data_IF_013181675046
#
_entry.id   IF_013181675046
#
_cell.length_a   1.000
_cell.length_b   1.000
_cell.length_c   1.000
_cell.angle_alpha   90.00
_cell.angle_beta   90.00
_cell.angle_gamma   90.00
#
_symmetry.space_group_name_H-M   'P 1'
#
loop_
_entity.id
_entity.type
_entity.pdbx_description
1 polymer ?
#
# COMPACT_ATOMS: atom_id res chain seq x y z
N UNK A 1 11.57 4.65 11.19
CA UNK A 1 10.23 5.73 10.44
C UNK A 1 10.85 5.87 9.23
N UNK A 2 9.35 5.76 8.57
CA UNK A 2 9.59 5.75 6.90
C UNK A 2 8.87 7.25 6.58
N UNK A 3 10.44 8.49 6.14
CA UNK A 3 9.66 9.47 5.98
C UNK A 3 9.37 9.87 4.73
N UNK A 4 8.69 9.31 4.15
CA UNK A 4 8.14 9.49 2.91
C UNK A 4 9.26 9.69 1.72
N UNK A 5 10.05 8.49 2.10
CA UNK A 5 11.19 8.57 0.99
C UNK A 5 10.37 7.91 -0.03
N UNK A 6 9.54 6.82 -0.32
CA UNK A 6 8.90 6.43 -1.39
C UNK A 6 8.34 7.43 -2.76
N UNK A 7 7.59 8.62 -2.34
CA UNK A 7 7.48 9.07 -3.01
C UNK A 7 8.09 9.69 -3.78
N UNK A 8 9.13 10.66 -2.81
CA UNK A 8 10.23 11.25 -3.35
C UNK A 8 11.49 10.51 -3.90
N UNK A 9 11.42 9.29 -3.93
CA UNK A 9 12.21 8.24 -4.74
C UNK A 9 11.47 8.49 -5.89
N UNK A 10 10.54 7.84 -6.14
CA UNK A 10 9.60 7.51 -7.44
C UNK A 10 9.75 8.99 -8.06
N UNK A 11 9.40 10.08 -7.58
CA UNK A 11 9.55 11.38 -8.27
C UNK A 11 11.18 11.68 -8.78
N UNK A 12 12.01 11.47 -8.07
CA UNK A 12 13.16 11.78 -8.57
C UNK A 12 13.13 10.86 -9.43
N UNK A 13 13.07 9.46 -9.31
CA UNK A 13 13.15 8.56 -10.33
C UNK A 13 12.79 9.11 -11.78
N UNK A 14 11.43 9.54 -11.48
CA UNK A 14 10.53 9.27 -13.06
C UNK A 14 11.03 10.77 -13.58
N UNK A 15 11.83 11.96 -12.58
CA UNK A 15 12.53 13.02 -13.15
C UNK A 15 13.74 12.72 -13.67
N UNK A 16 14.71 11.55 -13.36
CA UNK A 16 15.96 11.23 -14.13
C UNK A 16 15.54 10.37 -15.37
N UNK A 17 14.43 9.82 -15.36
CA UNK A 17 13.68 8.70 -16.28
C UNK A 17 12.66 9.02 -16.77
N UNK A 18 12.37 10.54 -17.57
CA UNK A 18 11.12 11.10 -18.09
C UNK A 18 10.72 9.99 -19.42
N UNK A 19 11.64 9.05 -19.94
CA UNK A 19 11.14 7.98 -20.81
C UNK A 19 9.78 7.10 -20.03
N UNK A 20 9.92 7.07 -18.82
CA UNK A 20 8.83 6.13 -17.97
C UNK A 20 7.47 6.34 -18.21
N UNK A 21 7.36 7.94 -18.17
CA UNK A 21 6.14 8.25 -18.78
C UNK A 21 5.49 7.58 -20.12
N UNK A 22 6.45 6.73 -20.90
CA UNK A 22 5.74 6.01 -22.18
C UNK A 22 5.34 5.15 -21.91
N UNK A 23 5.86 4.34 -20.99
CA UNK A 23 5.05 2.92 -20.40
C UNK A 23 3.85 2.48 -20.49
N UNK A 24 3.69 1.38 -20.86
CA UNK A 24 2.14 1.28 -20.51
C UNK A 24 1.20 1.33 -19.29
N UNK A 25 1.54 0.68 -18.39
CA UNK A 25 1.72 0.64 -16.93
C UNK A 25 2.93 1.31 -16.15
N UNK A 26 2.88 2.01 -14.84
CA UNK A 26 3.90 2.09 -13.98
C UNK A 26 3.54 1.36 -12.54
N UNK A 27 4.08 0.66 -12.10
CA UNK A 27 3.75 0.03 -10.62
C UNK A 27 4.87 0.57 -9.33
N UNK A 28 3.74 1.37 -8.37
CA UNK A 28 4.66 1.71 -7.05
C UNK A 28 4.22 1.14 -6.37
N UNK A 29 5.46 0.07 -6.11
CA UNK A 29 5.33 -0.61 -4.42
C UNK A 29 6.39 -0.46 -3.47
N UNK A 30 6.19 -0.66 -2.42
CA UNK A 30 7.11 -0.68 -1.45
C UNK A 30 7.47 -2.02 -0.90
N UNK A 31 8.50 -1.93 -0.01
CA UNK A 31 8.94 -3.34 0.79
C UNK A 31 8.06 -2.96 1.72
N UNK A 32 7.20 -2.41 2.41
CA UNK A 32 6.45 -2.11 3.72
C UNK A 32 5.55 -3.14 4.19
N UNK A 33 5.12 -4.35 3.50
CA UNK A 33 4.55 -5.46 3.58
C UNK A 33 4.88 -6.58 3.18
N UNK A 34 4.86 -7.85 3.54
CA UNK A 34 5.06 -9.27 3.51
C UNK A 34 4.06 -9.84 2.21
N UNK A 35 4.17 -10.69 1.19
CA UNK A 35 2.89 -11.16 0.16
C UNK A 35 3.24 -13.17 0.65
N UNK A 36 1.82 -13.36 0.27
CA UNK A 36 1.36 -14.92 0.63
C UNK A 36 1.58 -15.37 -0.91
N UNK A 37 2.68 -16.15 -1.61
CA UNK A 37 2.68 -16.32 -2.79
C UNK A 37 1.39 -16.84 -3.82
N UNK A 38 0.75 -17.56 -2.85
CA UNK A 38 -0.46 -18.23 -3.41
C UNK A 38 -1.64 -17.20 -3.55
N UNK A 39 -1.61 -15.73 -3.47
CA UNK A 39 -2.54 -14.89 -3.78
C UNK A 39 -2.07 -13.31 -4.48
N UNK A 40 -0.23 -13.44 -4.60
CA UNK A 40 0.35 -12.36 -5.41
C UNK A 40 -0.26 -12.73 -6.50
N UNK A 41 0.58 -13.77 -7.31
CA UNK A 41 0.29 -13.86 -8.99
C UNK A 41 -1.43 -13.45 -9.24
N UNK A 42 -2.23 -13.89 -8.58
CA UNK A 42 -3.65 -14.12 -8.93
C UNK A 42 -4.12 -12.59 -8.95
N UNK A 43 -3.52 -11.50 -7.84
CA UNK A 43 -3.65 -10.15 -7.36
C UNK A 43 -3.24 -9.55 -8.87
N UNK A 44 -1.72 -9.74 -9.05
CA UNK A 44 -0.96 -8.99 -10.43
C UNK A 44 -2.05 -9.14 -11.07
N UNK A 45 -2.71 -10.11 -11.86
CA UNK A 45 -3.57 -10.71 -12.57
C UNK A 45 -4.70 -9.20 -12.84
N UNK A 46 -5.33 -9.49 -11.85
CA UNK A 46 -6.80 -8.59 -11.62
C UNK A 46 -5.87 -6.94 -12.32
N UNK A 47 -4.61 -6.81 -11.06
CA UNK A 47 -4.44 -5.04 -11.15
C UNK A 47 -4.15 -5.14 -13.12
N UNK A 48 -3.34 -6.24 -13.91
CA UNK A 48 -3.65 -5.96 -15.27
C UNK A 48 -4.51 -5.81 -15.98
N UNK A 49 -6.07 -7.07 -15.47
CA UNK A 49 -7.09 -6.79 -16.33
C UNK A 49 -8.09 -5.45 -16.25
N UNK A 50 -7.77 -4.98 -14.85
CA UNK A 50 -8.48 -3.74 -15.02
C UNK A 50 -8.54 -2.72 -15.68
N UNK A 51 -9.57 -2.16 -16.08
CA UNK A 51 -9.31 -1.01 -17.27
C UNK A 51 -9.46 0.07 -16.48
N UNK A 52 -9.19 0.56 -15.14
CA UNK A 52 -8.85 1.66 -14.28
C UNK A 52 -7.62 2.34 -14.68
N UNK A 53 -7.69 3.76 -14.83
CA UNK A 53 -6.45 4.32 -15.07
C UNK A 53 -5.56 4.39 -14.21
N UNK A 54 -6.07 4.32 -12.97
CA UNK A 54 -5.40 3.80 -11.42
C UNK A 54 -5.78 2.68 -10.73
N UNK A 55 -5.01 1.87 -10.15
CA UNK A 55 -5.36 0.29 -9.66
C UNK A 55 -4.42 0.65 -8.23
N UNK A 56 -5.19 0.55 -7.57
CA UNK A 56 -4.62 0.63 -5.70
C UNK A 56 -5.57 -0.68 -5.35
N UNK A 57 -5.01 -1.24 -4.16
CA UNK A 57 -5.00 -2.75 -3.82
C UNK A 57 -6.11 -2.54 -2.44
N UNK A 58 -5.85 -1.14 -1.54
CA UNK A 58 -6.92 -1.06 -0.23
C UNK A 58 -6.66 0.84 -0.12
N UNK A 59 -7.72 0.52 -0.04
CA UNK A 59 -7.98 2.48 0.49
C UNK A 59 -8.09 2.57 2.18
N UNK A 60 -7.82 3.52 2.15
CA UNK A 60 -8.52 4.76 4.09
C UNK A 60 -9.14 5.89 3.73
N UNK A 61 -9.93 6.24 4.92
CA UNK A 61 -10.73 7.12 4.87
C UNK A 61 -10.54 7.65 6.44
N UNK A 62 -9.33 6.97 7.34
CA UNK A 62 -8.93 7.31 8.89
C UNK A 62 -8.72 9.00 8.78
N UNK A 63 -8.25 9.36 7.58
CA UNK A 63 -8.11 11.21 7.68
C UNK A 63 -8.73 11.90 6.80
N UNK A 64 -8.74 10.77 5.87
CA UNK A 64 -9.81 11.92 4.55
C UNK A 64 -9.86 10.55 3.27
N UNK A 65 -10.98 10.44 2.47
CA UNK A 65 -10.77 9.68 1.47
C UNK A 65 -9.61 9.23 0.76
N UNK A 66 -8.87 8.36 0.99
CA UNK A 66 -7.78 8.07 -0.66
C UNK A 66 -7.55 6.75 -0.49
N UNK A 67 -6.43 6.46 -1.51
CA UNK A 67 -5.67 5.00 -1.59
C UNK A 67 -4.33 4.82 -0.96
N UNK A 68 -3.79 3.63 -0.16
CA UNK A 68 -2.88 3.39 0.35
C UNK A 68 -1.51 2.97 -0.67
N UNK A 69 -0.97 3.93 -0.42
CA UNK A 69 0.44 4.04 -1.74
C UNK A 69 1.42 2.89 -1.51
N UNK A 70 1.23 2.38 -0.45
CA UNK A 70 1.73 0.78 -0.70
C UNK A 70 2.08 -0.17 -1.78
N UNK A 71 1.10 -0.31 -2.51
CA UNK A 71 1.06 -0.94 -3.59
C UNK A 71 -0.55 0.15 -4.82
N UNK A 72 0.07 0.71 -5.46
CA UNK A 72 -0.85 1.48 -6.55
C UNK A 72 -0.08 1.21 -8.36
N UNK A 73 -0.76 1.38 -9.28
CA UNK A 73 -0.55 1.38 -10.47
C UNK A 73 -1.29 2.53 -11.10
N UNK A 74 -0.42 3.30 -12.17
CA UNK A 74 -0.62 3.93 -13.02
C UNK A 74 -0.87 3.40 -14.41
N UNK A 75 -1.68 3.75 -15.12
CA UNK A 75 -2.18 3.25 -16.82
C UNK A 75 -2.58 3.91 -17.41
N UNK A 76 -2.38 3.50 -18.14
CA UNK A 76 -3.53 4.37 -19.58
C UNK A 76 -3.52 5.92 -19.35
N UNK A 77 -4.68 6.81 -19.63
CA UNK A 77 -5.09 8.31 -19.13
C UNK A 77 -4.34 8.75 -17.97
N UNK A 78 -4.06 8.37 -16.90
CA UNK A 78 -3.49 8.64 -16.18
C UNK A 78 -1.93 9.21 -16.28
N UNK A 79 -0.94 8.02 -16.99
CA UNK A 79 0.25 8.64 -17.53
C UNK A 79 0.18 9.49 -18.24
N UNK A 80 -0.85 9.76 -19.28
CA UNK A 80 -0.57 11.07 -20.18
C UNK A 80 -0.99 11.92 -19.63
N UNK A 81 -1.77 11.88 -18.95
CA UNK A 81 -2.49 13.01 -17.67
C UNK A 81 -1.31 14.26 -17.53
N UNK A 82 -1.52 15.34 -18.19
CA UNK A 82 -0.59 16.66 -17.80
C UNK A 82 -0.34 16.85 -15.74
N UNK A 83 -1.67 16.62 -15.50
CA UNK A 83 -2.03 17.08 -14.05
C UNK A 83 -1.19 15.97 -13.39
N UNK A 84 -1.16 14.77 -13.43
CA UNK A 84 -0.77 13.59 -12.84
C UNK A 84 0.70 13.89 -13.30
N UNK A 85 1.59 14.03 -13.99
CA UNK A 85 2.38 14.80 -14.18
C UNK A 85 2.87 15.74 -13.52
N UNK A 86 2.24 16.60 -13.39
CA UNK A 86 2.53 18.12 -12.74
C UNK A 86 2.81 17.42 -11.03
N UNK A 87 1.46 17.23 -10.94
CA UNK A 87 1.87 16.29 -9.27
C UNK A 87 3.19 15.52 -8.83
N UNK A 88 3.42 15.14 -9.58
CA UNK A 88 4.91 13.96 -9.46
C UNK A 88 6.21 15.16 -9.88
N UNK A 89 5.70 16.14 -10.40
CA UNK A 89 7.43 17.09 -10.91
C UNK A 89 7.03 17.77 -9.35
N UNK A 90 6.09 17.90 -8.70
CA UNK A 90 5.97 19.10 -7.74
C UNK A 90 6.68 17.98 -6.54
N UNK A 91 6.44 16.75 -5.96
CA UNK A 91 6.91 16.22 -4.98
C UNK A 91 8.42 16.44 -4.81
N UNK A 92 8.43 16.91 -3.84
CA UNK A 92 9.69 16.72 -2.72
C UNK A 92 10.15 15.79 -1.53
N UNK A 93 10.95 16.21 -0.74
CA UNK A 93 11.27 15.52 0.43
C UNK A 93 10.55 16.03 1.78
N UNK A 94 9.75 15.00 1.77
CA UNK A 94 8.85 15.89 3.75
C UNK A 94 9.52 14.95 4.54
N UNK A 95 9.85 15.42 5.19
CA UNK A 95 10.60 15.05 6.65
C UNK A 95 9.23 14.40 7.87
N UNK A 96 8.03 14.70 7.43
CA UNK A 96 6.70 14.60 8.41
C UNK A 96 5.35 13.77 7.85
N UNK A 97 5.59 12.25 8.30
CA UNK A 97 4.56 11.20 7.70
C UNK A 97 2.89 11.96 8.00
N UNK A 98 2.42 12.57 8.68
CA UNK A 98 1.33 13.44 8.57
C UNK A 98 1.38 14.40 7.24
N UNK A 99 2.10 15.12 6.89
CA UNK A 99 2.49 15.67 5.46
C UNK A 99 2.56 14.96 4.60
N UNK A 100 2.97 13.58 4.32
CA UNK A 100 2.79 12.82 3.02
C UNK A 100 1.81 11.97 3.15
N UNK A 101 0.74 11.50 4.24
CA UNK A 101 -0.69 10.97 3.58
C UNK A 101 -0.95 12.41 3.24
N UNK A 102 -1.28 13.38 3.76
CA UNK A 102 -2.61 14.85 3.09
C UNK A 102 -1.54 14.94 1.94
N UNK A 103 -0.28 15.72 1.95
CA UNK A 103 0.06 16.10 0.47
C UNK A 103 0.41 15.69 -0.41
N UNK A 104 0.23 14.27 -0.18
CA UNK A 104 0.85 12.89 -0.78
C UNK A 104 -0.37 11.90 -1.39
N UNK A 105 -0.79 11.35 -0.69
CA UNK A 105 -1.57 9.89 -0.48
C UNK A 105 -3.05 10.94 -1.07
N UNK A 106 -3.65 12.02 -0.12
CA UNK A 106 -4.74 12.34 -0.63
C UNK A 106 -5.06 13.50 -1.54
N UNK A 107 -3.69 14.05 -1.42
CA UNK A 107 -3.23 14.82 -3.21
C UNK A 107 -3.90 13.95 -4.28
N UNK A 108 -3.00 12.60 -4.18
CA UNK A 108 -2.69 11.63 -5.59
C UNK A 108 -4.18 11.44 -5.52
N UNK A 109 -5.06 11.43 -5.17
CA UNK A 109 -6.67 10.80 -5.28
C UNK A 109 -7.34 12.06 -5.67
N UNK A 110 -7.07 13.12 -5.39
CA UNK A 110 -8.27 14.31 -5.72
C UNK A 110 -7.46 14.89 -7.20
N UNK A 111 -6.26 14.42 -7.61
CA UNK A 111 -5.61 14.75 -8.73
C UNK A 111 -6.01 14.02 -10.01
N UNK A 112 -6.20 12.84 -9.21
CA UNK A 112 -6.80 11.58 -10.38
C UNK A 112 -7.93 12.37 -10.76
N UNK A 113 -8.61 12.37 -9.41
CA UNK A 113 -10.25 12.28 -10.08
C UNK A 113 -10.57 14.29 -10.83
N UNK A 114 -9.89 14.91 -10.22
CA UNK A 114 -9.51 16.18 -10.91
C UNK A 114 -9.41 16.36 -12.43
N UNK A 115 -8.99 14.99 -12.70
CA UNK A 115 -8.93 14.85 -13.84
C UNK A 115 -9.50 13.96 -14.92
N UNK A 116 -10.85 13.47 -13.86
CA UNK A 116 -11.69 12.57 -14.77
C UNK A 116 -11.15 11.29 -15.01
N UNK A 117 -9.99 10.58 -14.35
CA UNK A 117 -9.16 9.39 -14.70
C UNK A 117 -10.16 8.84 -13.25
N UNK A 118 -10.54 7.12 -13.67
CA UNK A 118 -10.99 6.27 -13.05
C UNK A 118 -10.14 5.59 -11.85
N UNK A 119 -10.24 5.33 -11.02
CA UNK A 119 -9.40 4.43 -9.94
C UNK A 119 -10.29 3.25 -9.52
N UNK A 120 -9.65 2.15 -9.86
CA UNK A 120 -10.35 0.52 -9.03
C UNK A 120 -9.14 0.49 -7.81
N UNK A 121 -10.01 0.35 -6.44
CA UNK A 121 -10.18 -0.40 -5.56
C UNK A 121 -9.68 -2.05 -5.25
N UNK A 122 -8.67 -2.67 -5.48
CA UNK A 122 -9.44 -4.14 -5.83
C UNK A 122 -10.39 -5.26 -4.29
N UNK A 123 -9.88 -4.32 -3.08
CA UNK A 123 -10.25 -4.80 -1.82
C UNK A 123 -10.60 -3.28 -1.01
N UNK A 124 -11.98 -2.85 -1.53
CA UNK A 124 -12.27 -1.35 -0.95
C UNK A 124 -12.90 -1.83 0.69
N UNK A 125 -12.81 -0.51 1.50
CA UNK A 125 -12.83 -1.00 2.63
C UNK A 125 -14.70 -1.22 3.07
N UNK A 126 -14.54 -2.33 3.77
CA UNK A 126 -15.99 -2.37 4.58
C UNK A 126 -16.48 -0.88 4.98
N UNK A 127 -17.63 -0.74 4.31
CA UNK A 127 -18.55 0.67 4.82
C UNK A 127 -18.66 0.43 6.94
N UNK A 128 -18.56 -1.16 6.68
CA UNK A 128 -18.82 -0.90 8.30
C UNK A 128 -17.86 -0.72 9.01
N UNK A 129 -16.63 -0.38 8.88
CA UNK A 129 -15.44 -0.44 9.39
C UNK A 129 -14.97 1.15 8.58
N UNK A 130 -15.81 2.04 8.01
CA UNK A 130 -15.72 3.29 8.05
C UNK A 130 -14.43 4.20 9.10
N UNK A 131 -13.51 4.70 9.07
CA UNK A 131 -12.71 5.76 9.12
C UNK A 131 -11.34 4.73 10.13
N UNK A 132 -11.70 3.68 9.88
CA UNK A 132 -10.21 2.24 9.76
C UNK A 132 -9.49 1.98 9.14
N UNK A 133 -8.03 2.06 9.16
CA UNK A 133 -7.24 1.55 8.27
C UNK A 133 -7.08 -0.34 8.17
N UNK A 134 -7.84 -0.52 6.95
CA UNK A 134 -7.94 -2.34 6.79
C UNK A 134 -6.72 -2.71 7.01
N UNK A 135 -5.75 -2.49 6.68
CA UNK A 135 -4.33 -3.42 6.92
C UNK A 135 -4.06 -3.59 8.27
N UNK A 136 -4.87 -2.65 9.19
CA UNK A 136 -4.35 -2.65 10.89
C UNK A 136 -5.56 -3.20 11.07
N UNK A 137 -6.63 -3.20 11.02
CA UNK A 137 -7.81 -3.59 12.01
C UNK A 137 -7.98 -5.09 11.20
N UNK A 138 -8.39 -4.68 9.96
CA UNK A 138 -8.93 -5.95 8.70
C UNK A 138 -8.33 -7.13 8.10
N UNK A 139 -6.76 -7.23 8.89
CA UNK A 139 -5.77 -8.13 8.20
C UNK A 139 -6.17 -9.56 7.95
N UNK A 140 -7.04 -10.36 8.96
CA UNK A 140 -7.33 -11.32 8.71
C UNK A 140 -8.68 -11.27 7.56
N UNK A 141 -9.62 -10.60 7.93
CA UNK A 141 -10.57 -10.22 6.72
C UNK A 141 -10.63 -10.25 5.32
N UNK A 142 -9.38 -9.57 5.20
CA UNK A 142 -8.43 -9.26 3.86
C UNK A 142 -7.66 -10.49 3.45
N UNK A 143 -7.26 -11.17 4.50
CA UNK A 143 -6.57 -12.51 3.78
C UNK A 143 -7.70 -13.92 3.58
N UNK A 144 -9.08 -13.81 3.82
CA UNK A 144 -10.14 -14.87 3.48
C UNK A 144 -10.71 -14.12 2.56
N UNK A 145 -10.21 -12.69 1.79
CA UNK A 145 -10.80 -12.03 0.53
C UNK A 145 -9.89 -12.36 -0.38
N UNK A 146 -8.87 -12.84 -0.18
CA UNK A 146 -7.33 -13.85 -0.63
C UNK A 146 -6.36 -12.16 -1.23
N UNK A 147 -6.38 -11.31 0.25
CA UNK A 147 -5.54 -10.02 -0.03
C UNK A 147 -4.35 -10.77 -0.07
N UNK A 148 -3.38 -10.54 -0.90
CA UNK A 148 -1.89 -10.80 -1.08
C UNK A 148 -1.08 -10.48 -0.09
N UNK A 149 -1.07 -9.33 1.13
CA UNK A 149 -0.36 -8.85 1.73
C UNK A 149 -0.84 -8.85 3.65
N UNK A 150 0.56 -8.52 4.01
CA UNK A 150 0.44 -8.27 5.72
C UNK A 150 1.45 -7.44 5.86
N UNK A 151 1.12 -6.31 6.84
CA UNK A 151 1.67 -5.73 7.03
C UNK A 151 2.54 -5.66 8.85
N UNK A 152 3.88 -6.08 8.84
CA UNK A 152 4.04 -6.13 9.71
C UNK A 152 4.90 -4.87 10.61
N UNK A 153 4.81 -5.02 12.03
CA UNK A 153 4.95 -3.67 12.92
C UNK A 153 4.60 -3.83 14.36
N UNK A 154 5.11 -3.14 15.04
CA UNK A 154 4.79 -2.63 16.53
C UNK A 154 3.58 -2.66 17.29
N UNK A 155 2.51 -3.11 16.43
CA UNK A 155 0.94 -3.40 17.12
C UNK A 155 0.34 -2.13 17.70
N UNK A 156 0.54 -0.83 17.37
CA UNK A 156 0.22 -0.03 17.69
C UNK A 156 -1.63 0.38 17.86
N UNK A 157 -1.93 -0.23 17.17
CA UNK A 157 -3.34 -0.73 16.64
C UNK A 157 -4.54 -1.42 17.91
N UNK A 158 -2.94 -2.47 18.85
CA UNK A 158 -3.86 -3.62 19.60
C UNK A 158 -4.57 -4.73 18.80
N UNK A 159 -4.37 -4.43 17.89
CA UNK A 159 -5.03 -5.65 16.80
C UNK A 159 -4.44 -7.28 17.59
N UNK A 160 -5.79 -7.96 17.43
CA UNK A 160 -5.63 -9.33 17.88
C UNK A 160 -4.39 -10.36 16.94
N UNK A 161 -3.45 -10.74 17.57
CA UNK A 161 -2.41 -11.36 16.83
C UNK A 161 -2.47 -12.66 17.18
N UNK A 162 -3.57 -13.07 18.00
CA UNK A 162 -3.74 -14.31 18.41
C UNK A 162 -3.62 -15.84 17.14
N UNK A 163 -2.46 -16.59 17.35
CA UNK A 163 -2.63 -17.40 15.92
C UNK A 163 -1.99 -17.15 14.57
N UNK A 164 -1.96 -15.61 14.64
CA UNK A 164 -0.71 -15.16 13.57
C UNK A 164 0.13 -16.01 12.76
N UNK A 165 0.34 -17.04 12.83
CA UNK A 165 1.62 -18.15 12.86
C UNK A 165 0.89 -18.99 11.70
N UNK A 166 -0.24 -19.60 12.37
CA UNK A 166 -0.94 -20.44 11.56
C UNK A 166 -1.49 -20.45 10.61
N UNK A 167 -2.42 -18.69 10.65
CA UNK A 167 -2.77 -18.05 10.11
C UNK A 167 -1.91 -17.62 8.71
N UNK A 168 -0.93 -16.83 8.86
CA UNK A 168 -0.45 -16.85 7.64
C UNK A 168 0.82 -18.14 7.08
N UNK A 169 0.83 -18.64 7.45
CA UNK A 169 0.84 -20.04 6.94
C UNK A 169 0.17 -20.96 6.39
N UNK A 170 -0.94 -21.24 6.59
CA UNK A 170 -1.86 -21.49 5.60
C UNK A 170 -2.86 -20.43 4.62
N UNK A 171 -1.78 -19.13 4.47
CA UNK A 171 -2.44 -18.82 3.30
C UNK A 171 -1.07 -18.66 2.64
N UNK A 172 0.16 -19.03 3.02
CA UNK A 172 1.28 -19.49 2.23
C UNK A 172 2.53 -18.14 1.90
N UNK A 173 2.72 -17.34 3.23
CA UNK A 173 3.70 -16.78 3.71
C UNK A 173 4.80 -17.29 4.16
N UNK A 174 5.86 -16.72 4.07
CA UNK A 174 6.79 -16.89 4.61
C UNK A 174 6.84 -16.78 6.29
N UNK A 175 6.58 -17.62 6.76
CA UNK A 175 6.48 -17.67 8.64
C UNK A 175 7.93 -17.23 8.95
N UNK A 176 8.41 -18.21 8.81
CA UNK A 176 9.70 -17.72 9.37
C UNK A 176 10.40 -16.15 9.48
N UNK A 177 10.91 -15.57 7.86
CA UNK A 177 11.22 -14.40 7.76
C UNK A 177 10.10 -13.09 8.87
N UNK A 178 9.08 -13.63 8.62
CA UNK A 178 7.96 -12.66 9.34
C UNK A 178 8.42 -12.75 10.65
N UNK A 179 8.49 -13.60 10.92
CA UNK A 179 9.03 -14.08 12.75
C UNK A 179 10.42 -13.08 13.04
N UNK A 180 11.39 -13.39 12.33
CA UNK A 180 12.83 -13.43 12.25
C UNK A 180 12.26 -11.63 12.05
N UNK A 181 11.72 -10.78 11.03
CA UNK A 181 11.86 -9.22 11.07
C UNK A 181 11.37 -8.72 12.56
N UNK A 182 9.75 -9.45 13.03
CA UNK A 182 9.55 -9.28 14.40
C UNK A 182 10.38 -8.89 15.49
N UNK A 183 11.75 -10.57 15.53
CA UNK A 183 11.99 -10.52 16.40
C UNK A 183 13.28 -9.79 16.63
N UNK A 184 13.94 -9.28 14.92
CA UNK A 184 14.84 -8.22 14.83
C UNK A 184 14.52 -7.06 15.30
N UNK A 185 13.04 -5.97 15.84
CA UNK A 185 13.30 -5.15 16.18
C UNK A 185 13.49 -4.78 17.74
N UNK A 186 14.07 -3.63 17.54
CA UNK A 186 13.73 -3.64 19.52
C UNK A 186 12.82 -3.56 20.57
N UNK A 187 11.49 -3.57 19.69
CA UNK A 187 10.71 -3.53 20.33
C UNK A 187 10.04 -5.19 20.43
N UNK A 188 10.58 -6.24 19.41
CA UNK A 188 9.93 -7.24 19.25
C UNK A 188 10.51 -8.38 19.94
N UNK A 189 12.19 -8.31 20.68
CA UNK A 189 12.92 -8.80 21.62
C UNK A 189 12.06 -9.20 23.07
N UNK A 190 11.26 -8.11 23.13
CA UNK A 190 10.18 -7.90 24.45
C UNK A 190 8.87 -8.40 23.78
N UNK A 191 8.74 -8.22 22.89
CA UNK A 191 6.95 -9.05 22.54
C UNK A 191 7.45 -10.88 22.62
N UNK A 192 8.18 -11.22 22.09
CA UNK A 192 8.77 -12.56 21.45
C UNK A 192 8.88 -13.49 22.52
N UNK A 193 8.74 -13.16 23.67
CA UNK A 193 9.36 -13.88 25.24
C UNK A 193 7.94 -13.48 25.58
N UNK A 194 6.32 -13.07 25.66
CA UNK A 194 5.47 -12.89 26.21
C UNK A 194 4.28 -14.07 25.03
N UNK A 195 4.53 -14.57 24.16
CA UNK A 195 4.11 -15.01 23.38
C UNK A 195 4.28 -16.39 23.00
N UNK A 196 4.86 -17.19 23.88
CA UNK A 196 4.94 -18.73 24.26
C UNK A 196 3.54 -19.06 24.28
#
# INVERSE_FOLDING_TARGET
ENHGYDFAAWAATLRYLPELWAAPELWFVNDSVYHATSHLLPTLDRVRASSGDGVALTESDEIAPHFQSYFFVLKGQALASPQVRSFWADIVSLADKNHIIRDYEVRQRAVLEAAGLEVEILFPQDRARAGENQLHHGWRTLLEQGFPFVKVRDNPYEADLSGWRATLDAEGFDVPEIAFHLGSTVTGAAGLLELR
#
